data_IF_120646009693
#
_entry.id   IF_120646009693
#
_cell.length_a   1.000
_cell.length_b   1.000
_cell.length_c   1.000
_cell.angle_alpha   90.00
_cell.angle_beta   90.00
_cell.angle_gamma   90.00
#
_symmetry.space_group_name_H-M   'P 1'
#
loop_
_entity.id
_entity.type
_entity.pdbx_description
1 polymer ?
#
# COMPACT_ATOMS: atom_id res chain seq x y z
N UNK A 1 7.09 3.04 -6.33
CA UNK A 1 5.89 3.29 -6.93
C UNK A 1 4.84 2.66 -6.05
N UNK A 2 3.82 3.83 -5.03
CA UNK A 2 3.29 2.37 -4.20
C UNK A 2 2.11 2.19 -4.00
N UNK A 3 1.49 0.85 -3.60
CA UNK A 3 -0.31 0.66 -3.56
C UNK A 3 -0.34 1.30 -2.21
N UNK A 4 -1.00 2.13 -2.52
CA UNK A 4 -1.51 3.28 -0.91
C UNK A 4 -2.21 2.62 -0.18
N UNK A 5 -3.31 1.05 -0.05
CA UNK A 5 -4.06 0.72 0.25
C UNK A 5 -4.80 -0.68 -0.44
N UNK A 6 -4.92 -1.74 0.09
CA UNK A 6 -5.33 -2.95 -0.06
C UNK A 6 -6.38 -3.42 0.90
N UNK A 7 -7.13 -4.44 0.54
CA UNK A 7 -8.28 -5.21 0.87
C UNK A 7 -8.69 -6.43 0.31
N UNK A 8 -8.91 -7.27 1.37
CA UNK A 8 -10.05 -8.46 0.59
C UNK A 8 -11.14 -8.79 1.49
N UNK A 9 -12.16 -8.33 0.57
CA UNK A 9 -13.57 -8.72 1.05
C UNK A 9 -14.13 -9.77 0.98
N UNK A 10 -15.29 -10.25 1.92
CA UNK A 10 -16.22 -11.41 1.67
C UNK A 10 -17.29 -10.77 1.59
N UNK A 11 -18.54 -10.89 0.29
CA UNK A 11 -19.62 -10.73 0.45
C UNK A 11 -19.93 -9.02 0.52
N UNK A 12 -19.08 -8.39 0.23
CA UNK A 12 -19.17 -7.11 0.12
C UNK A 12 -18.68 -6.20 1.76
N UNK A 13 -17.97 -7.37 2.25
CA UNK A 13 -17.64 -7.02 3.74
C UNK A 13 -16.12 -6.98 3.66
N UNK A 14 -15.55 -5.83 4.34
CA UNK A 14 -14.01 -6.12 4.48
C UNK A 14 -13.82 -6.86 5.83
N UNK A 15 -12.86 -7.85 5.22
CA UNK A 15 -11.94 -9.15 6.28
C UNK A 15 -10.91 -8.89 6.61
N UNK A 16 -10.24 -7.92 5.67
CA UNK A 16 -8.59 -7.39 6.19
C UNK A 16 -8.35 -6.37 5.31
N UNK A 17 -7.37 -5.59 5.83
CA UNK A 17 -6.79 -4.17 5.19
C UNK A 17 -6.08 -4.43 5.42
N UNK A 18 -4.76 -3.17 4.62
CA UNK A 18 -3.90 -2.36 4.89
C UNK A 18 -3.52 -1.39 4.30
N UNK A 19 -3.62 -0.27 5.20
CA UNK A 19 -3.09 1.16 4.62
C UNK A 19 -1.73 1.78 4.94
N UNK A 20 -0.73 1.90 3.75
CA UNK A 20 0.58 2.50 3.82
C UNK A 20 0.70 4.28 4.29
N UNK A 21 -0.28 4.67 4.41
CA UNK A 21 -0.58 5.87 5.16
C UNK A 21 -2.06 6.33 5.15
N UNK A 22 -2.25 7.43 5.97
CA UNK A 22 -3.50 8.29 6.18
C UNK A 22 -4.34 8.39 5.18
N UNK A 23 -5.91 8.09 5.28
CA UNK A 23 -6.37 8.59 4.16
C UNK A 23 -8.07 7.94 4.83
N UNK A 24 -9.18 8.70 4.24
CA UNK A 24 -10.55 7.91 4.42
C UNK A 24 -10.64 6.18 3.16
N UNK A 25 -9.40 5.94 3.21
CA UNK A 25 -9.81 4.36 2.57
C UNK A 25 -11.13 3.50 2.48
N UNK A 26 -11.10 3.40 3.79
CA UNK A 26 -12.30 2.35 3.94
C UNK A 26 -13.68 2.57 3.75
N UNK A 27 -13.91 4.41 4.25
CA UNK A 27 -15.27 4.87 3.42
C UNK A 27 -15.39 4.82 2.31
N UNK A 28 -14.30 5.15 1.46
CA UNK A 28 -14.10 4.65 0.00
C UNK A 28 -14.72 3.18 -0.57
N UNK A 29 -13.72 2.40 0.16
CA UNK A 29 -13.51 1.52 -0.46
C UNK A 29 -15.42 0.32 -0.09
N UNK A 30 -15.84 0.80 1.39
CA UNK A 30 -17.33 0.23 1.84
C UNK A 30 -18.11 1.04 0.63
N UNK A 31 -18.22 2.24 -0.08
CA UNK A 31 -18.92 2.71 -1.02
C UNK A 31 -18.52 1.57 -2.32
N UNK A 32 -17.81 1.78 -2.87
CA UNK A 32 -16.94 1.14 -3.79
C UNK A 32 -17.32 -0.54 -4.28
N UNK A 33 -17.16 -0.90 -2.87
CA UNK A 33 -17.75 -2.23 -2.69
C UNK A 33 -19.04 -2.72 -2.64
N UNK A 34 -20.35 -1.57 -2.42
CA UNK A 34 -21.74 -1.62 -2.51
C UNK A 34 -21.98 -1.49 -3.89
N UNK A 35 -21.58 -1.31 -4.77
CA UNK A 35 -21.64 -0.89 -5.97
C UNK A 35 -21.43 -1.70 -6.79
N UNK A 36 -20.04 -2.28 -6.22
CA UNK A 36 -19.47 -3.48 -7.51
C UNK A 36 -20.30 -4.34 -8.34
N UNK A 37 -20.40 -4.52 -9.49
CA UNK A 37 -21.23 -5.74 -10.70
C UNK A 37 -20.84 -6.86 -9.58
N UNK A 38 -21.87 -8.05 -9.44
CA UNK A 38 -21.71 -9.33 -8.92
C UNK A 38 -21.01 -9.80 -10.02
N UNK A 39 -20.60 -11.29 -10.05
CA UNK A 39 -19.09 -12.22 -10.72
C UNK A 39 -17.96 -11.26 -11.48
N UNK A 40 -17.22 -12.77 -11.16
CA UNK A 40 -16.10 -12.57 -11.75
C UNK A 40 -15.49 -11.83 -12.93
N UNK A 41 -14.96 -10.17 -12.18
CA UNK A 41 -14.56 -9.39 -12.85
C UNK A 41 -12.93 -8.66 -12.77
N UNK A 42 -12.35 -8.30 -13.21
CA UNK A 42 -10.55 -7.39 -13.46
C UNK A 42 -10.98 -5.60 -13.83
N UNK A 43 -11.35 -5.06 -12.93
CA UNK A 43 -11.63 -3.50 -13.52
C UNK A 43 -10.33 -2.89 -12.79
N UNK A 44 -10.31 -1.60 -13.54
CA UNK A 44 -9.55 -0.58 -13.03
C UNK A 44 -10.61 1.19 -13.26
N UNK A 45 -10.92 1.87 -12.21
CA UNK A 45 -11.27 2.83 -12.18
C UNK A 45 -10.53 3.85 -11.86
N UNK A 46 -10.97 5.05 -12.72
CA UNK A 46 -9.83 5.97 -12.22
C UNK A 46 -10.31 7.22 -11.71
N UNK A 47 -9.99 7.71 -10.73
CA UNK A 47 -10.51 8.61 -9.41
C UNK A 47 -9.45 9.83 -9.26
N UNK A 48 -9.62 10.86 -9.75
CA UNK A 48 -8.56 12.02 -9.97
C UNK A 48 -7.04 11.33 -9.78
N UNK A 49 -6.25 11.64 -9.08
CA UNK A 49 -4.59 11.31 -8.98
C UNK A 49 -4.92 9.85 -9.05
N UNK A 50 -5.57 8.88 -8.53
CA UNK A 50 -5.50 7.83 -7.60
C UNK A 50 -6.09 6.89 -8.95
N UNK A 51 -5.54 5.80 -9.00
CA UNK A 51 -6.81 4.31 -9.63
C UNK A 51 -6.87 3.06 -8.41
N UNK A 52 -8.42 2.49 -8.46
CA UNK A 52 -8.93 2.04 -7.88
C UNK A 52 -9.08 0.47 -8.86
N UNK A 53 -8.37 -0.45 -8.06
CA UNK A 53 -7.96 -1.52 -9.06
C UNK A 53 -8.65 -2.52 -8.17
N UNK A 54 -9.51 -3.58 -8.69
CA UNK A 54 -10.20 -4.79 -8.15
C UNK A 54 -9.93 -6.31 -9.00
N UNK A 55 -10.20 -7.90 -8.44
CA UNK A 55 -10.13 -8.71 -8.94
C UNK A 55 -11.73 -9.52 -8.00
N UNK A 56 -12.57 -9.78 -8.55
CA UNK A 56 -13.80 -10.40 -8.14
C UNK A 56 -14.13 -11.73 -8.50
N UNK A 57 -13.80 -12.89 -7.20
CA UNK A 57 -13.66 -14.06 -7.80
C UNK A 57 -14.93 -14.83 -6.82
N UNK A 58 -16.15 -15.11 -7.26
CA UNK A 58 -17.26 -15.50 -6.73
C UNK A 58 -17.90 -14.53 -5.60
N UNK A 59 -17.58 -14.86 -4.32
CA UNK A 59 -17.45 -14.31 -3.27
C UNK A 59 -16.45 -13.01 -2.86
N UNK A 60 -15.55 -13.56 -3.01
CA UNK A 60 -14.15 -12.54 -2.63
C UNK A 60 -14.18 -11.77 -3.56
N UNK A 61 -13.59 -10.50 -2.86
CA UNK A 61 -13.17 -9.21 -3.36
C UNK A 61 -11.64 -8.30 -3.23
N UNK A 62 -11.15 -8.96 -4.38
CA UNK A 62 -9.64 -8.44 -3.48
C UNK A 62 -9.29 -6.70 -4.48
N UNK A 63 -9.05 -5.63 -3.64
CA UNK A 63 -9.29 -4.45 -3.93
C UNK A 63 -7.99 -3.84 -3.73
N UNK A 64 -7.69 -2.55 -4.59
CA UNK A 64 -6.73 -1.80 -4.14
C UNK A 64 -6.73 -0.37 -4.71
N UNK A 65 -5.78 0.72 -4.21
CA UNK A 65 -5.99 1.84 -4.34
C UNK A 65 -4.21 2.07 -4.66
N UNK A 66 -3.98 2.57 -5.74
CA UNK A 66 -2.83 3.24 -6.13
C UNK A 66 -2.88 4.54 -6.78
N UNK A 67 -1.39 4.88 -6.67
CA UNK A 67 -1.37 6.14 -7.62
C UNK A 67 -1.62 5.89 -9.29
N UNK A 68 -1.99 7.13 -9.50
CA UNK A 68 -1.95 7.00 -10.92
C UNK A 68 -0.91 6.82 -11.99
N UNK A 69 0.53 6.86 -11.51
CA UNK A 69 1.50 6.35 -12.08
C UNK A 69 2.32 5.22 -12.11
N UNK A 70 1.28 4.16 -11.20
CA UNK A 70 1.52 2.79 -10.88
C UNK A 70 1.12 2.47 -12.26
N UNK A 71 2.31 1.25 -12.35
CA UNK A 71 1.98 0.59 -13.50
C UNK A 71 0.33 -0.44 -13.60
N UNK A 72 -0.44 -0.38 -14.04
CA UNK A 72 -1.79 -1.38 -13.80
C UNK A 72 -1.51 -3.10 -14.11
N UNK A 73 -0.18 -3.28 -14.93
CA UNK A 73 0.01 -4.88 -14.71
C UNK A 73 0.08 -5.18 -13.36
N UNK A 74 1.10 -4.28 -13.40
CA UNK A 74 2.07 -4.74 -11.61
C UNK A 74 0.72 -4.57 -10.72
N UNK A 75 0.16 -4.32 -10.48
CA UNK A 75 -0.90 -3.85 -9.81
C UNK A 75 -1.84 -4.69 -9.70
N UNK A 76 -2.03 -5.38 -11.02
CA UNK A 76 -3.10 -6.49 -11.18
C UNK A 76 -2.26 -8.02 -11.07
N UNK A 77 -0.72 -7.92 -10.75
CA UNK A 77 -0.16 -9.37 -10.36
C UNK A 77 0.07 -9.51 -9.28
N UNK A 78 -0.15 -7.97 -7.90
CA UNK A 78 -0.09 -8.25 -6.87
C UNK A 78 -1.49 -8.75 -6.11
N UNK A 79 -2.79 -8.22 -6.86
CA UNK A 79 -4.21 -8.69 -6.78
C UNK A 79 -4.34 -10.16 -6.97
N UNK A 80 -3.36 -10.52 -7.90
CA UNK A 80 -3.57 -11.81 -8.25
C UNK A 80 -2.48 -12.97 -7.20
N UNK A 81 -1.72 -12.20 -6.85
CA UNK A 81 -0.67 -12.94 -5.52
C UNK A 81 -1.46 -13.24 -4.15
N UNK A 82 -1.91 -11.90 -4.30
CA UNK A 82 -2.99 -11.58 -2.91
C UNK A 82 -4.14 -13.14 -3.11
N UNK A 83 -4.53 -12.66 -4.05
CA UNK A 83 -6.14 -14.14 -4.23
C UNK A 83 -5.28 -15.34 -4.11
N UNK A 84 -4.00 -15.56 -4.73
CA UNK A 84 -3.50 -16.99 -4.50
C UNK A 84 -2.99 -17.38 -3.13
N UNK A 85 -2.44 -16.13 -2.27
CA UNK A 85 -1.97 -16.29 -0.89
C UNK A 85 -3.26 -17.16 -0.08
N UNK A 86 -4.60 -16.23 -0.15
CA UNK A 86 -5.63 -16.10 0.41
C UNK A 86 -6.06 -17.54 0.24
N UNK A 87 -6.34 -18.14 -1.17
CA UNK A 87 -6.68 -19.06 -1.11
C UNK A 87 -6.35 -20.49 -0.79
N UNK A 88 -4.87 -20.12 -1.23
CA UNK A 88 -4.26 -21.77 -0.76
C UNK A 88 -3.76 -21.77 1.14
N UNK A 89 -3.99 -20.11 1.79
CA UNK A 89 -3.56 -20.65 3.15
C UNK A 89 -5.09 -20.16 3.70
N UNK A 90 -5.87 -20.52 3.54
CA UNK A 90 -7.17 -20.49 4.34
C UNK A 90 -7.46 -20.51 5.83
N UNK A 91 -6.22 -21.26 6.30
CA UNK A 91 -6.65 -21.73 7.85
C UNK A 91 -5.39 -20.84 8.48
N UNK A 92 -4.07 -20.31 8.14
CA UNK A 92 -3.40 -19.74 8.62
C UNK A 92 -3.69 -17.98 8.40
N UNK A 93 -4.79 -17.91 7.14
CA UNK A 93 -4.96 -16.45 7.21
C UNK A 93 -5.88 -15.28 8.05
N UNK A 94 -6.38 -16.66 8.84
CA UNK A 94 -7.64 -16.45 9.78
C UNK A 94 -6.91 -15.27 10.87
N UNK A 95 -5.68 -15.09 11.54
CA UNK A 95 -5.19 -14.66 12.28
C UNK A 95 -4.16 -13.15 12.29
N UNK A 96 -3.79 -13.33 11.15
CA UNK A 96 -2.65 -12.22 10.61
C UNK A 96 -2.76 -11.78 9.31
N UNK A 97 -3.72 -11.98 8.40
CA UNK A 97 -3.54 -11.80 6.93
C UNK A 97 -3.12 -10.62 6.53
N UNK A 98 -3.57 -9.20 7.51
CA UNK A 98 -2.90 -7.73 7.41
C UNK A 98 -1.20 -7.61 7.63
N UNK A 99 -0.63 -8.71 8.25
CA UNK A 99 0.67 -8.70 8.01
C UNK A 99 1.09 -8.98 6.30
N UNK A 100 0.15 -9.49 5.54
CA UNK A 100 0.91 -10.78 4.25
C UNK A 100 0.27 -9.02 3.74
N UNK A 101 -0.60 -8.48 3.43
CA UNK A 101 -0.94 -7.64 2.52
C UNK A 101 0.15 -6.32 3.05
N UNK A 102 0.63 -6.20 4.15
CA UNK A 102 1.53 -5.29 4.03
C UNK A 102 2.69 -5.36 3.46
N UNK A 103 3.36 -7.12 4.00
CA UNK A 103 4.49 -7.50 3.21
C UNK A 103 4.49 -7.57 2.02
N UNK A 104 3.27 -7.64 1.04
CA UNK A 104 3.08 -7.60 -0.29
C UNK A 104 3.13 -6.41 -0.82
N UNK A 105 2.65 -5.66 0.07
CA UNK A 105 2.12 -4.08 -0.67
C UNK A 105 3.77 -3.40 -0.85
N UNK A 106 4.75 -3.52 0.33
CA UNK A 106 5.60 -3.25 0.12
C UNK A 106 6.63 -4.15 -0.82
N UNK A 107 6.43 -5.00 -1.16
CA UNK A 107 6.85 -5.90 -1.97
C UNK A 107 7.03 -5.54 -3.75
N UNK A 108 5.31 -5.42 -4.31
CA UNK A 108 5.41 -4.81 -4.78
C UNK A 108 5.30 -3.19 -5.31
N UNK A 109 5.75 -2.46 -4.20
CA UNK A 109 5.93 -0.73 -4.58
C UNK A 109 7.01 -0.79 -4.87
N UNK A 110 8.47 -1.58 -4.04
CA UNK A 110 9.41 -1.17 -3.76
C UNK A 110 10.42 -1.91 -4.78
N UNK A 111 10.04 -3.22 -4.74
CA UNK A 111 11.18 -4.26 -5.15
C UNK A 111 10.90 -4.31 -6.78
N UNK A 112 11.70 -3.71 -7.92
CA UNK A 112 11.51 -4.02 -9.36
C UNK A 112 11.80 -5.65 -9.33
N UNK A 113 12.80 -6.04 -9.17
CA UNK A 113 13.90 -7.21 -9.73
C UNK A 113 13.24 -8.83 -9.23
N UNK A 114 12.47 -8.43 -7.84
CA UNK A 114 11.91 -9.92 -7.59
C UNK A 114 10.35 -10.29 -8.22
N UNK A 115 9.93 -9.58 -9.08
CA UNK A 115 8.24 -9.86 -9.51
C UNK A 115 8.83 -10.56 -10.83
N UNK A 116 8.56 -11.83 -10.77
CA UNK A 116 8.78 -12.96 -12.02
C UNK A 116 7.13 -12.66 -13.22
N UNK A 117 7.33 -12.21 -14.20
CA UNK A 117 5.93 -12.01 -15.23
C UNK A 117 6.44 -12.89 -16.58
N UNK A 118 5.43 -14.25 -16.26
CA UNK A 118 5.18 -14.58 -17.22
C UNK A 118 4.76 -14.10 -19.07
N UNK A 119 5.50 -15.03 -19.73
CA UNK A 119 5.10 -14.50 -21.07
C UNK A 119 3.67 -14.50 -21.48
N UNK A 120 2.95 -13.37 -21.38
CA UNK A 120 1.66 -13.30 -22.16
C UNK A 120 0.76 -13.04 -21.03
N UNK A 121 1.24 -12.81 -19.70
CA UNK A 121 0.55 -12.92 -18.69
C UNK A 121 0.39 -11.21 -18.51
N UNK A 122 1.32 -10.29 -19.28
CA UNK A 122 1.25 -8.85 -19.47
C UNK A 122 0.30 -8.08 -20.17
N UNK A 123 0.19 -9.08 -21.54
CA UNK A 123 -0.99 -8.62 -22.60
C UNK A 123 -2.26 -8.86 -21.83
N UNK A 124 -2.39 -9.92 -21.34
CA UNK A 124 -4.06 -10.03 -20.75
C UNK A 124 -4.21 -9.17 -19.62
N UNK A 125 -3.30 -8.47 -19.04
CA UNK A 125 -3.59 -7.65 -17.69
C UNK A 125 -3.56 -6.32 -18.60
N UNK A 126 -2.86 -5.65 -18.96
CA UNK A 126 -3.14 -4.67 -20.52
C UNK A 126 -4.59 -4.60 -20.80
N UNK A 127 -5.15 -5.68 -21.36
CA UNK A 127 -6.58 -5.41 -21.82
C UNK A 127 -7.68 -5.10 -20.86
N UNK A 128 -6.95 -5.23 -19.09
CA UNK A 128 -8.22 -4.78 -18.35
C UNK A 128 -8.47 -3.55 -18.61
N UNK A 129 -9.82 -3.26 -18.37
CA UNK A 129 -10.66 -2.26 -18.78
C UNK A 129 -10.22 -0.87 -17.58
N UNK A 130 -10.88 0.13 -18.06
CA UNK A 130 -10.59 1.39 -17.18
C UNK A 130 -11.93 1.88 -17.74
N UNK A 131 -12.76 2.24 -15.98
CA UNK A 131 -13.80 3.07 -15.98
C UNK A 131 -13.59 4.18 -15.25
N UNK A 132 -14.60 5.03 -15.15
CA UNK A 132 -14.25 6.39 -14.79
C UNK A 132 -15.23 6.15 -12.77
N UNK A 133 -14.58 6.50 -12.19
CA UNK A 133 -15.14 5.87 -10.71
C UNK A 133 -16.36 7.11 -10.42
N UNK A 134 -17.29 7.95 -10.97
CA UNK A 134 -18.15 8.97 -10.79
C UNK A 134 -19.22 7.50 -10.75
N UNK A 135 -19.16 6.66 -11.88
CA UNK A 135 -20.30 5.78 -11.34
C UNK A 135 -20.50 5.18 -10.16
N UNK A 136 -19.18 4.79 -9.16
CA UNK A 136 -19.33 4.19 -8.24
C UNK A 136 -18.84 5.35 -7.16
N UNK A 137 -18.88 6.57 -7.13
CA UNK A 137 -18.22 7.24 -5.80
C UNK A 137 -19.10 9.06 -5.81
N UNK A 138 -19.83 8.89 -7.00
CA UNK A 138 -20.15 10.04 -7.49
C UNK A 138 -19.25 11.53 -6.87
N UNK A 139 -19.82 12.22 -6.08
CA UNK A 139 -19.16 13.51 -5.78
C UNK A 139 -18.12 13.58 -4.86
N UNK A 140 -18.32 12.01 -4.12
CA UNK A 140 -17.26 11.58 -2.97
C UNK A 140 -15.26 11.56 -3.49
N UNK A 141 -14.89 12.20 -2.46
CA UNK A 141 -13.51 12.71 -2.97
C UNK A 141 -12.69 11.73 -1.96
N UNK A 142 -11.43 10.91 -2.76
CA UNK A 142 -10.40 10.17 -1.97
C UNK A 142 -9.73 11.05 -1.84
N UNK A 143 -9.42 11.27 -0.25
CA UNK A 143 -8.23 11.92 0.28
C UNK A 143 -7.32 11.24 0.93
N UNK A 144 -6.16 11.27 0.93
CA UNK A 144 -4.90 10.61 1.60
C UNK A 144 -3.96 12.10 1.81
N UNK A 145 -4.27 11.52 3.02
CA UNK A 145 -2.77 12.29 4.20
C UNK A 145 -1.74 11.98 3.97
N UNK A 146 -0.83 11.43 3.10
CA UNK A 146 0.26 11.28 2.89
C UNK A 146 1.57 12.82 2.84
N UNK A 147 1.81 12.97 3.99
CA UNK A 147 2.84 14.11 3.95
C UNK A 147 4.09 13.81 3.20
N UNK A 148 4.56 13.11 2.75
CA UNK A 148 5.55 12.74 1.36
C UNK A 148 5.11 12.72 0.29
N UNK A 149 3.97 13.11 0.12
CA UNK A 149 3.25 13.62 -1.40
C UNK A 149 2.69 15.30 -1.17
N UNK A 150 2.78 15.16 -0.50
CA UNK A 150 2.92 17.14 -0.71
C UNK A 150 3.87 17.77 -0.91
N UNK A 151 4.83 16.91 -0.45
CA UNK A 151 6.33 17.50 -1.53
C UNK A 151 6.78 17.19 -2.75
N UNK A 152 5.73 16.72 -3.67
CA UNK A 152 6.20 16.13 -4.91
C UNK A 152 5.10 16.70 -6.48
N UNK A 153 4.76 17.77 -5.94
CA UNK A 153 4.70 17.99 -6.79
C UNK A 153 5.55 18.86 -7.63
N UNK A 154 6.76 18.54 -7.21
CA UNK A 154 7.97 18.86 -7.48
C UNK A 154 9.42 18.15 -7.10
N UNK A 155 9.46 16.55 -8.23
CA UNK A 155 10.48 15.84 -8.30
C UNK A 155 10.26 14.12 -7.08
N UNK A 156 10.70 13.45 -7.52
CA UNK A 156 11.27 12.10 -6.84
C UNK A 156 10.59 11.58 -6.13
N UNK A 157 9.65 9.98 -6.06
CA UNK A 157 9.48 8.92 -5.44
C UNK A 157 9.97 8.94 -4.40
N UNK A 158 9.72 8.80 -3.06
CA UNK A 158 10.31 7.69 -2.17
C UNK A 158 9.23 7.21 -1.63
N UNK A 159 9.51 5.97 -1.22
CA UNK A 159 8.08 5.16 -0.88
C UNK A 159 8.34 5.05 0.35
N UNK A 160 6.25 4.35 0.64
CA UNK A 160 6.32 4.66 2.18
C UNK A 160 6.74 3.43 2.95
N UNK A 161 7.51 3.93 3.63
CA UNK A 161 8.20 2.71 4.38
C UNK A 161 7.09 2.48 5.49
N UNK A 162 6.88 1.40 5.95
CA UNK A 162 5.87 1.21 7.23
C UNK A 162 6.87 1.45 7.92
N UNK A 163 6.46 2.10 9.09
CA UNK A 163 7.18 2.62 10.63
C UNK A 163 8.62 2.90 10.55
N UNK A 164 8.34 4.06 10.05
CA UNK A 164 9.83 4.90 10.23
C UNK A 164 9.67 5.34 11.88
N UNK A 165 10.20 4.60 12.65
CA UNK A 165 10.83 5.18 13.56
C UNK A 165 11.89 6.24 13.39
N UNK A 166 11.38 7.47 13.90
CA UNK A 166 11.54 8.36 13.17
C UNK A 166 12.90 9.03 13.54
N UNK A 167 14.03 9.04 12.61
CA UNK A 167 15.18 9.77 12.44
C UNK A 167 15.60 10.89 13.07
N UNK A 168 14.18 11.93 13.78
CA UNK A 168 14.73 12.99 15.07
C UNK A 168 14.81 11.80 16.63
N UNK A 169 14.14 10.96 16.33
CA UNK A 169 14.32 10.32 17.81
C UNK A 169 15.63 9.23 17.92
N UNK A 170 16.25 8.92 16.77
CA UNK A 170 17.77 8.30 16.82
C UNK A 170 18.89 9.68 17.06
N UNK A 171 18.53 10.28 16.27
CA UNK A 171 19.09 11.86 16.00
C UNK A 171 20.03 12.88 17.58
N UNK A 172 18.50 12.64 17.82
CA UNK A 172 18.33 13.19 20.26
C UNK A 172 19.36 12.22 20.75
N UNK A 173 19.20 11.24 20.52
CA UNK A 173 19.84 10.03 21.39
C UNK A 173 21.07 10.15 21.01
N UNK A 174 21.41 10.08 19.47
CA UNK A 174 22.94 9.97 19.57
C UNK A 174 23.85 11.48 19.89
N UNK A 175 23.28 12.65 19.96
CA UNK A 175 23.09 14.21 20.69
C UNK A 175 23.39 13.67 22.17
N UNK A 176 22.60 13.26 23.00
CA UNK A 176 23.49 12.75 24.24
C UNK A 176 23.94 11.72 24.65
N UNK A 177 23.85 11.25 23.62
CA UNK A 177 25.42 9.56 23.88
C UNK A 177 26.99 10.58 23.45
N UNK A 178 26.46 11.17 22.87
CA UNK A 178 28.07 12.41 22.56
C UNK A 178 28.58 13.27 23.26
N UNK A 179 27.65 13.98 23.58
CA UNK A 179 27.79 15.04 24.77
C UNK A 179 28.03 14.33 26.19
N UNK A 180 27.50 13.16 26.58
CA UNK A 180 27.98 12.41 27.72
C UNK A 180 29.84 11.58 27.46
N UNK A 181 30.14 10.83 26.52
CA UNK A 181 30.93 11.01 26.14
C UNK A 181 32.19 11.80 26.41
N UNK A 182 32.10 13.35 25.78
CA UNK A 182 32.31 14.40 25.70
C UNK A 182 32.56 15.16 27.42
N UNK A 183 31.44 14.95 27.90
CA UNK A 183 32.01 14.93 29.04
C UNK A 183 32.54 14.10 30.15
N UNK A 184 32.75 13.00 29.68
CA UNK A 184 33.14 11.49 30.75
C UNK A 184 34.92 11.64 30.18
N UNK A 185 35.35 12.05 29.56
CA UNK A 185 37.02 12.74 28.80
C UNK A 185 37.07 13.51 29.40
N UNK A 186 36.61 14.64 29.63
CA UNK A 186 36.80 16.10 30.12
C UNK A 186 36.75 15.82 31.96
N UNK A 187 35.89 15.10 32.47
CA UNK A 187 36.53 14.95 33.86
C UNK A 187 37.62 13.86 34.04
N UNK A 188 37.93 12.95 32.96
CA UNK A 188 39.47 12.10 32.79
C UNK A 188 40.54 12.94 33.17
N UNK A 189 40.70 13.93 31.95
CA UNK A 189 41.82 15.04 31.67
C UNK A 189 41.45 16.03 33.06
N UNK A 190 40.65 16.51 33.98
CA UNK A 190 40.90 16.55 34.85
C UNK A 190 41.33 16.36 36.18
N UNK A 191 41.02 14.78 35.87
CA UNK A 191 41.70 13.92 37.16
C UNK A 191 42.92 13.64 37.12
N UNK A 192 43.53 13.32 35.94
CA UNK A 192 44.72 13.17 35.31
C UNK A 192 45.93 13.90 35.22
N UNK A 193 45.92 15.41 35.75
CA UNK A 193 46.40 16.75 35.83
C UNK A 193 46.18 17.39 37.13
#
# INVERSE_FOLDING_TARGET
MPILFSVVAFERKVLYHFASCDGNFIEITELVLSKLPSGNNKMTYSHGTYLLHYISDDKYIYFCITDKLCQRSRTFLFLNEIQRRFVSNKELCRNNFTAVLAAEMYRYSEDYNTITILRGELDELNKISVGCSEELLGEKILYVNNPEHISYSTITYVGCTPGRISVSVISRWYLVILGMAILIIALAMCTLG
#
